data_IF_243859294309
#
_entry.id   IF_243859294309
#
_cell.length_a   1.000
_cell.length_b   1.000
_cell.length_c   1.000
_cell.angle_alpha   90.00
_cell.angle_beta   90.00
_cell.angle_gamma   90.00
#
_symmetry.space_group_name_H-M   'P 1'
#
loop_
_entity.id
_entity.type
_entity.pdbx_description
1 polymer ?
#
# COMPACT_ATOMS: atom_id res chain seq x y z
N UNK A 1 15.81 -23.31 -12.53
CA UNK A 1 14.69 -21.93 -11.87
C UNK A 1 15.76 -20.85 -11.79
N UNK A 2 15.04 -19.81 -12.54
CA UNK A 2 16.16 -18.38 -12.24
C UNK A 2 16.12 -17.58 -10.56
N UNK A 3 16.95 -17.66 -9.62
CA UNK A 3 16.41 -17.03 -8.80
C UNK A 3 16.19 -15.47 -8.90
N UNK A 4 16.39 -14.94 -9.45
CA UNK A 4 15.55 -13.46 -9.49
C UNK A 4 14.09 -13.18 -10.02
N UNK A 5 13.79 -14.59 -10.66
CA UNK A 5 12.37 -14.65 -11.22
C UNK A 5 11.29 -14.67 -9.78
N UNK A 6 12.21 -15.62 -8.85
CA UNK A 6 11.36 -16.00 -7.35
C UNK A 6 11.21 -14.64 -6.55
N UNK A 7 12.50 -13.99 -6.87
CA UNK A 7 12.24 -12.84 -5.81
C UNK A 7 11.22 -11.70 -6.22
N UNK A 8 11.61 -11.58 -7.92
CA UNK A 8 10.41 -10.54 -7.95
C UNK A 8 8.91 -11.26 -8.00
N UNK A 9 8.65 -12.67 -7.65
CA UNK A 9 7.49 -12.81 -7.28
C UNK A 9 6.66 -12.49 -6.20
N UNK A 10 8.25 -12.88 -4.66
CA UNK A 10 7.97 -12.38 -3.81
C UNK A 10 7.54 -11.21 -3.65
N UNK A 11 8.38 -10.84 -4.08
CA UNK A 11 8.23 -8.70 -3.50
C UNK A 11 6.59 -8.24 -3.91
N UNK A 12 6.17 -8.89 -5.22
CA UNK A 12 4.68 -8.50 -5.65
C UNK A 12 3.70 -8.99 -4.49
N UNK A 13 4.04 -10.25 -3.91
CA UNK A 13 3.02 -11.33 -3.05
C UNK A 13 2.70 -10.42 -1.99
N UNK A 14 4.13 -9.80 -1.15
CA UNK A 14 4.45 -8.45 -0.23
C UNK A 14 3.40 -7.67 -0.28
N UNK A 15 4.22 -7.06 -1.28
CA UNK A 15 2.97 -5.31 -1.34
C UNK A 15 1.72 -5.94 -2.16
N UNK A 16 1.21 -7.25 -2.35
CA UNK A 16 -0.46 -7.15 -2.46
C UNK A 16 -0.92 -7.52 -1.34
N UNK A 17 -0.02 -8.21 -0.37
CA UNK A 17 -0.59 -8.39 1.78
C UNK A 17 -0.81 -6.83 2.13
N UNK A 18 0.54 -6.31 2.02
CA UNK A 18 0.48 -4.91 2.42
C UNK A 18 -0.85 -3.84 2.19
N UNK A 19 -1.09 -3.73 1.23
CA UNK A 19 -2.24 -3.53 0.64
C UNK A 19 -3.23 -3.93 0.87
N UNK A 20 -3.40 -5.30 1.16
CA UNK A 20 -4.87 -5.87 1.87
C UNK A 20 -4.69 -5.24 3.37
N UNK A 21 -3.92 -5.23 4.03
CA UNK A 21 -4.01 -5.19 5.35
C UNK A 21 -3.82 -3.52 5.83
N UNK A 22 -3.81 -2.77 4.74
CA UNK A 22 -3.96 -1.45 5.02
C UNK A 22 -5.12 -0.92 4.70
N UNK A 23 -6.43 -2.06 4.11
CA UNK A 23 -7.57 -1.81 3.61
C UNK A 23 -8.14 -0.84 1.78
N UNK A 24 -6.52 -0.96 1.49
CA UNK A 24 -6.31 -0.42 -0.22
C UNK A 24 -6.79 -1.42 -1.22
N UNK A 25 -7.81 -0.87 -1.62
CA UNK A 25 -8.69 -1.73 -2.97
C UNK A 25 -7.51 -1.95 -4.37
N UNK A 26 -7.62 -2.88 -4.77
CA UNK A 26 -6.89 -2.66 -6.63
C UNK A 26 -8.17 -1.26 -7.30
N UNK A 27 -9.13 -1.11 -7.08
CA UNK A 27 -10.05 0.43 -7.58
C UNK A 27 -9.00 1.60 -7.31
N UNK A 28 -8.74 1.62 -5.92
CA UNK A 28 -7.91 2.81 -5.53
C UNK A 28 -6.39 3.07 -6.17
N UNK A 29 -5.75 1.55 -6.08
CA UNK A 29 -4.24 1.48 -6.78
C UNK A 29 -4.72 1.75 -8.51
N UNK A 30 -5.99 1.47 -8.78
CA UNK A 30 -5.69 1.36 -10.74
C UNK A 30 -5.94 3.32 -10.35
N UNK A 31 -6.57 3.66 -10.02
CA UNK A 31 -7.10 4.89 -9.73
C UNK A 31 -5.83 6.10 -10.07
N UNK A 32 -4.92 5.47 -8.62
CA UNK A 32 -3.85 6.59 -8.44
C UNK A 32 -2.66 6.48 -9.20
N UNK A 33 -2.75 5.29 -10.24
CA UNK A 33 -1.51 4.54 -11.11
C UNK A 33 -2.20 4.82 -12.57
N UNK A 34 -3.11 5.24 -12.57
CA UNK A 34 -3.55 6.27 -13.94
C UNK A 34 -4.21 4.95 -14.84
N UNK A 35 -4.67 3.68 -14.51
CA UNK A 35 -4.81 2.31 -15.00
C UNK A 35 -5.70 2.04 -14.65
N UNK A 36 -6.26 0.67 -15.43
CA UNK A 36 -7.21 -0.05 -15.31
C UNK A 36 -7.18 -1.00 -13.96
N UNK A 37 -8.21 -1.27 -13.33
CA UNK A 37 -8.48 -2.87 -12.86
C UNK A 37 -7.59 -4.13 -13.03
N UNK A 38 -8.04 -4.71 -14.26
CA UNK A 38 -7.14 -5.57 -15.57
C UNK A 38 -5.22 -5.32 -14.99
N UNK A 39 -5.56 -4.19 -15.54
CA UNK A 39 -3.39 -3.84 -15.45
C UNK A 39 -3.27 -4.34 -14.22
N UNK A 40 -3.89 -3.76 -12.90
CA UNK A 40 -3.35 -3.90 -11.44
C UNK A 40 -3.85 -5.70 -11.50
N UNK A 41 -4.24 -6.82 -11.94
CA UNK A 41 -4.26 -7.84 -11.73
C UNK A 41 -3.49 -8.95 -12.75
N UNK A 42 -2.30 -7.79 -13.43
CA UNK A 42 -1.84 -8.47 -14.48
C UNK A 42 -0.60 -8.19 -13.61
N UNK A 43 0.02 -7.23 -13.07
CA UNK A 43 0.91 -6.53 -12.59
C UNK A 43 1.24 -8.05 -11.31
N UNK A 44 -0.04 -7.98 -10.32
CA UNK A 44 0.11 -8.99 -9.56
C UNK A 44 -0.11 -10.78 -9.60
N UNK A 45 -0.34 -10.67 -10.91
CA UNK A 45 -0.25 -12.38 -11.91
C UNK A 45 0.76 -12.01 -11.63
N UNK A 46 1.85 -11.37 -12.28
CA UNK A 46 2.96 -11.15 -12.97
C UNK A 46 3.26 -11.42 -14.35
N UNK A 47 1.95 -11.20 -15.15
CA UNK A 47 1.61 -11.18 -16.72
C UNK A 47 2.36 -9.52 -17.09
N UNK A 48 2.56 -8.84 -16.44
CA UNK A 48 3.24 -7.53 -16.69
C UNK A 48 3.99 -7.15 -15.77
N UNK A 49 4.95 -5.85 -15.57
CA UNK A 49 5.68 -4.96 -14.89
C UNK A 49 4.97 -3.68 -15.43
N UNK A 50 4.48 -3.07 -14.14
CA UNK A 50 4.53 -1.77 -14.19
C UNK A 50 4.61 -0.63 -13.31
N UNK A 51 6.08 0.23 -13.28
CA UNK A 51 6.70 0.98 -12.50
C UNK A 51 5.10 1.72 -11.60
N UNK A 52 4.30 2.31 -12.60
CA UNK A 52 3.43 3.44 -12.08
C UNK A 52 2.33 2.62 -10.83
N UNK A 53 2.00 1.41 -11.40
CA UNK A 53 1.75 0.35 -10.10
C UNK A 53 2.41 0.11 -8.89
N UNK A 54 3.46 0.11 -8.77
CA UNK A 54 4.25 -0.14 -7.96
C UNK A 54 4.82 1.16 -7.18
N UNK A 55 4.72 2.64 -8.18
CA UNK A 55 5.08 3.66 -7.33
C UNK A 55 3.71 4.09 -6.52
N UNK A 56 2.45 3.64 -7.62
CA UNK A 56 0.76 4.17 -6.62
C UNK A 56 1.04 3.48 -5.64
N UNK A 57 0.97 2.37 -4.89
CA UNK A 57 1.34 0.98 -4.27
C UNK A 57 2.13 2.04 -2.91
N UNK A 58 3.01 1.63 -3.30
CA UNK A 58 4.17 2.41 -1.91
C UNK A 58 3.71 4.04 -1.22
N UNK A 59 3.24 4.92 -2.30
CA UNK A 59 2.91 5.63 -2.33
C UNK A 59 0.80 6.20 -1.17
N UNK A 60 0.11 5.41 -1.63
CA UNK A 60 -1.17 4.64 -0.98
C UNK A 60 -0.86 4.42 0.82
N UNK A 61 0.32 3.43 0.87
CA UNK A 61 1.10 2.70 1.74
C UNK A 61 1.36 3.82 2.99
N UNK A 62 1.98 4.93 2.21
CA UNK A 62 2.80 5.78 3.18
C UNK A 62 1.71 6.68 3.78
N UNK A 63 0.54 7.16 2.95
CA UNK A 63 -0.84 7.90 3.25
C UNK A 63 -1.48 7.13 3.99
N UNK A 64 -1.53 5.65 4.29
CA UNK A 64 -2.08 4.96 5.32
C UNK A 64 -1.70 4.79 6.81
N UNK A 65 -0.31 4.62 6.47
CA UNK A 65 0.86 4.99 7.71
C UNK A 65 0.34 6.49 8.09
N UNK A 66 1.15 7.26 7.99
CA UNK A 66 1.10 8.82 8.25
C UNK A 66 -0.70 9.01 8.73
N UNK A 67 -1.52 8.70 8.08
CA UNK A 67 -2.90 9.14 8.51
C UNK A 67 -3.20 8.01 10.27
N UNK A 68 -2.03 6.94 10.52
CA UNK A 68 -2.18 6.25 11.39
C UNK A 68 -1.42 6.90 12.76
N UNK A 69 -0.69 7.41 12.41
CA UNK A 69 0.60 8.07 13.20
C UNK A 69 -0.07 9.30 14.01
N UNK A 70 -0.87 9.82 12.80
CA UNK A 70 -1.51 11.54 13.02
C UNK A 70 -2.82 11.12 13.93
N UNK A 71 -3.44 9.64 13.82
CA UNK A 71 -4.11 9.55 15.07
C UNK A 71 -3.79 9.56 16.15
N UNK A 72 -2.84 9.00 16.10
CA UNK A 72 -2.22 8.28 17.37
C UNK A 72 -1.63 9.85 18.19
N UNK A 73 -1.24 10.52 17.67
CA UNK A 73 -0.48 11.60 17.93
C UNK A 73 -1.88 12.76 18.95
N UNK A 74 -3.23 12.77 18.11
CA UNK A 74 -3.81 13.19 18.46
C UNK A 74 -4.49 12.46 20.17
N UNK A 75 -4.42 11.61 19.81
CA UNK A 75 -5.30 10.92 20.97
C UNK A 75 -4.15 10.95 22.48
N UNK A 76 -2.97 10.66 22.05
CA UNK A 76 -1.65 11.00 22.86
C UNK A 76 -1.54 12.59 23.44
N UNK A 77 -2.25 13.60 22.77
CA UNK A 77 -2.32 14.84 22.79
C UNK A 77 -3.75 14.95 23.87
N UNK A 78 -4.77 14.45 23.67
CA UNK A 78 -5.93 14.65 24.44
C UNK A 78 -5.88 13.98 25.78
N UNK A 79 -5.22 12.93 25.71
CA UNK A 79 -4.51 12.21 27.10
C UNK A 79 -3.89 13.06 28.24
N UNK A 80 -2.79 13.68 27.57
CA UNK A 80 -2.30 14.42 28.34
C UNK A 80 -3.12 15.44 29.41
N UNK A 81 -3.58 16.10 28.37
CA UNK A 81 -4.91 17.47 28.42
C UNK A 81 -6.03 16.78 29.54
N UNK A 82 -6.13 15.91 29.62
CA UNK A 82 -7.08 15.29 31.09
C UNK A 82 -6.33 15.03 31.72
N UNK A 83 -5.35 14.39 31.73
CA UNK A 83 -4.19 14.65 33.31
C UNK A 83 -3.84 15.34 33.99
N UNK A 84 -3.56 16.95 32.90
CA UNK A 84 -3.28 18.05 33.44
C UNK A 84 -4.69 18.54 34.05
N UNK A 85 -6.00 18.17 34.26
CA UNK A 85 -7.22 18.90 34.73
C UNK A 85 -7.48 18.48 35.93
#
# INVERSE_FOLDING_TARGET
MNNNSKLSEQKREQLKRKLKESDISNKELADRAGVTTRAVSYFFSGRSYSSNIHSAAIQLLNEKLNEQIYKVQCNHSEILRLQSA
#
